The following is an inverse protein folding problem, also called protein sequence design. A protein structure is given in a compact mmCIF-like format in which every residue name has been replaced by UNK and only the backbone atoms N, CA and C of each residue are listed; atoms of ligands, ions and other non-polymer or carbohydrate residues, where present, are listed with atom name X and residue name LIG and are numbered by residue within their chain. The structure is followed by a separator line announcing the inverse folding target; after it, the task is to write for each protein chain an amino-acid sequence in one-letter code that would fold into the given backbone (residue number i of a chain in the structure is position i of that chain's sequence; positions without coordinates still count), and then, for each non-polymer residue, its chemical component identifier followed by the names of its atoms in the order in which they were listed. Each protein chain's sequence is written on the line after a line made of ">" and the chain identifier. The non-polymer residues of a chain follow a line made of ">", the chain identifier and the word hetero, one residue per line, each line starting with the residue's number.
data_IF_692690257776
#
_entry.id   IF_692690257776
#
_cell.length_a   1.000
_cell.length_b   1.000
_cell.length_c   1.000
_cell.angle_alpha   90.00
_cell.angle_beta   90.00
_cell.angle_gamma   90.00
#
_symmetry.space_group_name_H-M   'P 1'
#
loop_
_entity.id
_entity.type
_entity.pdbx_description
1 polymer ?
#
# COMPACT_ATOMS: atom_id res chain seq x y z
N UNK A 1 -16.87 1.82 9.78
CA UNK A 1 -15.79 2.21 10.89
C UNK A 1 -15.07 3.78 9.92
N UNK A 2 -14.56 3.36 8.92
CA UNK A 2 -14.17 4.81 8.01
C UNK A 2 -15.27 6.09 7.85
N UNK A 3 -16.03 5.40 6.81
CA UNK A 3 -17.29 6.23 6.86
C UNK A 3 -18.34 7.30 8.15
N UNK A 4 -17.81 5.99 9.45
CA UNK A 4 -18.66 6.64 10.77
C UNK A 4 -17.56 8.04 10.95
N UNK A 5 -16.53 7.99 10.90
CA UNK A 5 -15.72 8.90 11.30
C UNK A 5 -15.58 10.33 9.92
N UNK A 6 -15.59 9.63 8.93
CA UNK A 6 -15.18 10.90 7.94
C UNK A 6 -16.55 10.10 6.92
N UNK A 7 -17.22 10.53 6.85
CA UNK A 7 -18.49 10.15 5.85
C UNK A 7 -18.53 10.94 4.68
N UNK A 8 -17.71 11.23 4.01
CA UNK A 8 -17.12 11.41 2.59
C UNK A 8 -15.65 10.78 2.00
N UNK A 9 -15.39 10.24 3.40
CA UNK A 9 -14.08 9.49 3.04
C UNK A 9 -14.18 8.29 2.35
N UNK A 10 -13.41 7.71 1.56
CA UNK A 10 -12.94 6.45 0.76
C UNK A 10 -11.72 5.73 1.34
N UNK A 11 -12.10 4.76 1.36
CA UNK A 11 -11.10 3.64 1.34
C UNK A 11 -10.67 2.82 0.25
N UNK A 12 -9.21 3.16 -0.19
CA UNK A 12 -9.01 2.55 -1.67
C UNK A 12 -7.44 1.33 -0.88
N UNK A 13 -7.85 0.63 -2.02
CA UNK A 13 -6.56 -0.36 -1.56
C UNK A 13 -5.62 0.04 -3.10
N UNK A 14 -3.90 0.01 -2.80
CA UNK A 14 -3.23 0.06 -3.41
C UNK A 14 -1.95 -0.86 -3.36
N UNK A 15 -0.60 -0.32 -4.02
CA UNK A 15 0.39 -1.54 -3.76
C UNK A 15 0.06 -2.38 -4.60
N UNK A 16 0.70 -3.55 -4.11
CA UNK A 16 1.19 -4.51 -4.96
C UNK A 16 -0.04 -6.00 -4.83
N UNK A 17 -1.02 -5.92 -3.69
CA UNK A 17 -2.00 -6.59 -4.02
C UNK A 17 -2.91 -5.99 -5.28
N UNK A 18 -3.05 -4.43 -5.37
CA UNK A 18 -3.95 -3.93 -6.21
C UNK A 18 -3.46 -3.91 -7.56
N UNK A 19 -1.78 -4.17 -7.97
CA UNK A 19 -1.01 -4.21 -8.82
C UNK A 19 -1.38 -5.60 -9.65
N UNK A 20 -1.74 -6.40 -8.89
CA UNK A 20 -2.06 -7.88 -8.80
C UNK A 20 -0.13 -8.26 -8.75
N UNK A 21 0.60 -7.78 -7.90
CA UNK A 21 2.21 -8.17 -8.07
C UNK A 21 2.60 -8.53 -6.24
N UNK A 22 1.66 -9.04 -5.92
CA UNK A 22 1.82 -9.56 -4.53
C UNK A 22 2.26 -11.04 -4.21
N UNK A 23 3.07 -11.41 -3.30
CA UNK A 23 3.11 -12.61 -3.31
C UNK A 23 2.86 -12.89 -1.90
N UNK A 24 2.50 -14.48 -1.85
CA UNK A 24 2.01 -14.76 -0.57
C UNK A 24 2.56 -14.02 0.99
N UNK A 25 1.24 -13.79 1.81
CA UNK A 25 2.03 -12.80 2.99
C UNK A 25 2.14 -12.05 2.89
N UNK A 26 2.22 -11.09 1.81
CA UNK A 26 2.01 -9.60 1.32
C UNK A 26 1.36 -8.68 1.77
N UNK A 27 1.27 -7.91 2.53
CA UNK A 27 0.86 -6.39 3.46
C UNK A 27 -0.41 -5.95 2.26
N UNK A 28 -1.55 -5.79 2.82
CA UNK A 28 -2.61 -5.29 2.37
C UNK A 28 -2.55 -3.54 2.79
N UNK A 29 -2.00 -2.91 1.50
CA UNK A 29 -1.95 -1.62 1.96
C UNK A 29 -3.15 -0.87 1.52
N UNK A 30 -3.40 0.33 2.10
CA UNK A 30 -4.85 0.98 2.26
C UNK A 30 -4.99 2.44 2.68
N UNK A 31 -5.51 3.29 1.87
CA UNK A 31 -5.14 4.45 1.95
C UNK A 31 -6.88 5.45 1.97
N UNK A 32 -7.02 6.18 2.93
CA UNK A 32 -8.00 7.02 3.15
C UNK A 32 -7.71 8.05 2.47
N UNK A 33 -8.78 8.41 1.49
CA UNK A 33 -8.82 9.42 0.65
C UNK A 33 -9.95 10.44 1.37
N UNK A 34 -9.82 11.90 0.71
CA UNK A 34 -11.24 12.55 1.39
C UNK A 34 -10.88 13.25 2.85
N UNK A 35 -10.16 13.02 3.40
CA UNK A 35 -9.77 13.50 4.92
C UNK A 35 -8.71 14.26 4.80
N UNK A 36 -7.89 14.52 4.16
CA UNK A 36 -6.60 15.62 4.00
C UNK A 36 -6.31 16.33 2.56
N UNK A 37 -6.15 17.34 2.17
CA UNK A 37 -5.65 17.66 1.31
C UNK A 37 -4.56 16.70 0.13
N UNK A 38 -4.64 16.74 -0.72
CA UNK A 38 -3.62 15.54 -1.73
C UNK A 38 -2.49 16.01 -2.08
N UNK A 39 -1.38 15.22 -1.80
CA UNK A 39 -0.40 15.29 -1.61
C UNK A 39 -0.04 15.60 -2.99
N UNK A 40 0.77 17.03 -3.70
CA UNK A 40 0.87 16.84 -4.97
C UNK A 40 2.43 16.05 -5.59
N UNK A 41 3.36 15.90 -4.52
CA UNK A 41 4.35 14.57 -4.66
C UNK A 41 4.33 14.23 -3.84
N UNK A 42 4.58 12.20 -3.38
CA UNK A 42 4.44 11.39 -2.38
C UNK A 42 5.83 11.15 -2.16
N UNK A 43 6.97 11.93 -2.52
CA UNK A 43 8.30 11.88 -2.56
C UNK A 43 8.87 13.16 -1.76
N UNK A 44 7.78 14.36 -1.86
CA UNK A 44 8.40 15.16 -0.74
C UNK A 44 7.28 14.89 0.59
N UNK A 45 6.51 14.02 0.81
CA UNK A 45 5.53 13.80 1.60
C UNK A 45 4.68 15.01 2.21
N UNK A 46 4.35 14.92 3.56
CA UNK A 46 3.67 15.93 4.15
C UNK A 46 4.86 16.77 4.94
N UNK A 47 4.95 17.88 4.53
CA UNK A 47 5.13 19.10 5.73
C UNK A 47 4.75 18.86 7.24
N UNK A 48 5.80 19.25 8.23
CA UNK A 48 5.69 18.90 9.44
C UNK A 48 4.46 19.03 9.86
N UNK A 49 3.87 20.68 9.71
CA UNK A 49 2.42 20.12 10.05
C UNK A 49 1.28 19.22 10.14
N UNK A 50 0.82 19.55 8.66
CA UNK A 50 0.04 18.53 7.86
C UNK A 50 0.22 16.73 8.56
N UNK A 51 2.04 16.62 8.12
CA UNK A 51 2.46 15.17 8.77
C UNK A 51 2.13 14.88 10.53
N UNK A 52 1.87 15.43 11.18
CA UNK A 52 1.27 15.41 12.58
C UNK A 52 -0.19 15.28 12.72
N UNK A 53 -0.56 16.25 11.91
CA UNK A 53 -1.94 16.02 12.02
C UNK A 53 -2.57 14.97 10.80
N UNK A 54 -2.00 13.82 9.71
CA UNK A 54 -2.06 12.65 9.55
C UNK A 54 -2.07 11.58 10.35
N UNK A 55 -0.88 11.85 11.51
CA UNK A 55 -0.71 10.68 12.15
C UNK A 55 -1.24 10.71 13.51
N UNK A 56 -2.24 11.86 13.95
CA UNK A 56 -3.48 12.06 14.93
C UNK A 56 -4.64 11.43 14.32
N UNK A 57 -5.16 11.78 13.28
CA UNK A 57 -6.06 10.91 12.55
C UNK A 57 -5.78 9.88 12.06
N UNK A 58 -4.59 9.28 11.96
CA UNK A 58 -4.61 7.56 11.78
C UNK A 58 -5.07 7.34 13.09
N UNK A 59 -3.87 7.85 14.19
CA UNK A 59 -4.22 7.11 15.39
C UNK A 59 -5.66 7.23 16.05
N UNK A 60 -6.58 7.91 15.60
CA UNK A 60 -7.91 7.95 15.90
C UNK A 60 -8.72 7.03 15.25
N UNK A 61 -8.17 7.01 13.68
CA UNK A 61 -8.58 5.74 13.01
C UNK A 61 -8.14 4.30 13.62
N UNK A 62 -7.05 4.03 14.31
CA UNK A 62 -6.71 2.72 14.71
C UNK A 62 -7.29 2.23 16.29
N UNK A 63 -7.44 3.66 17.27
CA UNK A 63 -8.32 3.50 17.99
C UNK A 63 -9.92 2.75 17.79
N UNK A 64 -10.56 3.54 16.98
CA UNK A 64 -12.23 3.16 16.44
C UNK A 64 -11.97 1.67 15.90
N UNK A 65 -10.37 1.35 15.15
CA UNK A 65 -10.75 -0.35 14.35
C UNK A 65 -10.36 -1.14 15.52
N UNK A 66 -9.93 -0.47 16.66
CA UNK A 66 -9.61 -1.52 17.62
C UNK A 66 -11.06 -1.99 18.72
N UNK A 67 -11.73 -0.63 18.75
CA UNK A 67 -12.85 -0.79 19.34
C UNK A 67 -13.39 -1.99 18.72
N UNK A 68 -13.90 -1.28 17.67
CA UNK A 68 -14.68 -2.65 16.37
C UNK A 68 -14.38 -3.87 16.70
N UNK A 69 -13.31 -4.06 17.18
CA UNK A 69 -12.72 -5.70 17.49
C UNK A 69 -12.28 -5.94 15.76
N UNK A 70 -11.90 -5.16 14.73
CA UNK A 70 -11.33 -5.04 13.72
C UNK A 70 -9.70 -4.98 13.65
N UNK A 71 -9.16 -4.82 14.27
CA UNK A 71 -7.89 -5.13 15.32
C UNK A 71 -7.64 -5.23 16.57
N UNK A 72 -5.95 -5.91 16.96
CA UNK A 72 -5.77 -5.91 17.85
C UNK A 72 -4.49 -5.12 18.73
N UNK A 73 -3.64 -4.64 17.93
CA UNK A 73 -2.84 -3.66 17.93
C UNK A 73 -2.17 -2.93 16.86
N UNK A 74 -1.32 -1.98 16.95
CA UNK A 74 -1.23 -1.35 16.04
C UNK A 74 0.44 -0.56 16.19
N UNK A 75 0.98 -0.19 15.25
CA UNK A 75 2.01 0.93 15.66
C UNK A 75 1.82 1.94 14.44
N UNK A 76 2.24 3.19 14.91
CA UNK A 76 1.87 4.23 14.32
C UNK A 76 3.69 4.57 13.60
N UNK A 77 4.27 4.42 12.09
CA UNK A 77 5.14 4.71 11.71
C UNK A 77 5.25 6.47 11.12
N UNK A 78 5.78 7.24 12.01
CA UNK A 78 5.94 8.74 11.61
C UNK A 78 7.03 8.94 10.77
N UNK A 79 6.62 8.12 9.44
CA UNK A 79 7.67 8.89 8.39
C UNK A 79 7.39 9.95 7.29
N UNK A 80 7.81 10.33 6.16
CA UNK A 80 7.44 11.34 5.81
C UNK A 80 5.49 11.40 5.17
N UNK A 81 5.18 10.56 4.71
CA UNK A 81 4.03 9.65 4.83
C UNK A 81 3.89 8.89 6.07
N UNK A 82 3.00 9.06 7.13
CA UNK A 82 2.57 8.46 8.15
C UNK A 82 1.99 7.09 8.04
N UNK A 83 2.01 6.03 8.53
CA UNK A 83 1.01 4.59 8.38
C UNK A 83 0.97 4.34 9.91
N UNK A 84 -0.25 3.04 9.55
CA UNK A 84 -0.53 2.32 10.89
C UNK A 84 -0.44 1.57 10.16
N UNK A 85 0.90 0.69 10.84
CA UNK A 85 0.44 -0.73 10.69
C UNK A 85 0.16 -2.06 11.41
N UNK A 86 -0.40 -2.56 11.14
CA UNK A 86 -1.33 -3.82 11.78
C UNK A 86 -1.42 -4.76 11.61
N UNK A 87 -2.78 -5.33 12.22
CA UNK A 87 -3.42 -6.90 11.43
C UNK A 87 -4.71 -6.75 11.20
N UNK A 88 -5.16 -6.77 10.20
CA UNK A 88 -6.69 -6.77 9.79
C UNK A 88 -6.99 -8.35 10.32
N UNK A 89 -8.02 -8.31 11.34
CA UNK A 89 -9.04 -9.58 11.41
C UNK A 89 -10.02 -9.77 10.34
N UNK A 90 -10.26 -11.11 10.03
CA UNK A 90 -11.09 -11.45 8.96
C UNK A 90 -12.59 -11.04 9.66
N UNK A 91 -13.57 -11.22 8.60
CA UNK A 91 -14.69 -10.64 9.27
C UNK A 91 -16.01 -11.38 8.60
N UNK A 92 -16.90 -12.08 8.84
CA UNK A 92 -18.24 -12.92 8.70
C UNK A 92 -19.02 -12.33 7.63
N UNK A 93 -19.99 -12.81 6.79
CA UNK A 93 -20.49 -12.49 5.41
C UNK A 93 -21.30 -11.12 6.05
N UNK A 94 -21.53 -10.74 7.45
CA UNK A 94 -22.31 -9.83 8.10
C UNK A 94 -21.47 -8.62 8.81
N UNK A 95 -19.88 -8.96 8.17
CA UNK A 95 -18.96 -7.79 8.46
C UNK A 95 -18.66 -7.65 10.01
N UNK A 96 -19.10 -8.75 10.84
CA UNK A 96 -18.82 -8.79 12.38
C UNK A 96 -17.20 -9.32 12.31
N UNK A 97 -16.72 -9.13 13.28
CA UNK A 97 -15.34 -9.74 13.47
C UNK A 97 -14.96 -11.23 13.77
N UNK A 98 -14.29 -12.01 12.84
CA UNK A 98 -14.28 -13.24 13.85
C UNK A 98 -13.62 -13.10 15.07
N UNK A 99 -13.82 -14.45 15.65
CA UNK A 99 -13.14 -15.34 17.04
C UNK A 99 -11.68 -15.29 16.74
N UNK A 100 -11.54 -15.90 18.51
CA UNK A 100 -9.90 -16.04 18.43
C UNK A 100 -9.63 -17.50 17.35
N UNK A 101 -8.76 -16.81 16.08
CA UNK A 101 -8.34 -18.01 14.85
C UNK A 101 -8.26 -18.07 13.86
N UNK A 102 -9.42 -17.00 13.87
CA UNK A 102 -9.84 -16.08 12.56
C UNK A 102 -8.28 -15.69 12.05
N UNK A 103 -8.33 -15.89 10.46
CA UNK A 103 -6.99 -15.43 9.25
C UNK A 103 -7.36 -14.32 9.53
N UNK A 104 -5.87 -13.51 9.59
CA UNK A 104 -5.20 -12.08 9.47
C UNK A 104 -4.77 -12.20 8.74
N UNK A 105 -3.98 -10.68 7.91
CA UNK A 105 -3.81 -10.31 7.20
C UNK A 105 -3.04 -9.01 7.90
N UNK A 106 -1.88 -8.91 7.26
CA UNK A 106 -0.75 -7.65 7.46
C UNK A 106 -1.05 -6.30 6.93
N UNK A 107 -1.32 -5.30 7.19
CA UNK A 107 -2.04 -3.65 6.67
C UNK A 107 -1.19 -2.78 6.70
N UNK A 108 -0.83 -1.96 6.07
CA UNK A 108 -0.40 -0.31 6.05
C UNK A 108 -1.32 0.19 5.69
N UNK A 109 -1.68 1.44 6.73
CA UNK A 109 -3.06 2.35 6.79
C UNK A 109 -2.15 3.67 6.58
N UNK A 110 -2.73 4.18 5.50
CA UNK A 110 -2.31 5.70 5.48
C UNK A 110 -3.14 6.76 5.06
N UNK A 111 -3.24 8.07 4.77
CA UNK A 111 -3.93 8.80 4.88
C UNK A 111 -3.25 10.24 4.08
N UNK A 112 -4.65 10.21 2.88
CA UNK A 112 -4.29 11.41 2.08
C UNK A 112 -2.93 11.63 0.52
N UNK A 113 -2.79 10.33 0.63
CA UNK A 113 -1.31 10.11 -0.33
C UNK A 113 -2.67 9.23 -1.86
N UNK A 114 -3.57 10.35 -2.25
CA UNK A 114 -3.84 9.69 -3.33
C UNK A 114 -3.10 8.71 -4.71
N UNK A 115 -1.73 9.38 -4.63
CA UNK A 115 -1.13 9.05 -5.85
C UNK A 115 -0.60 7.08 -5.88
N UNK A 116 -0.57 6.61 -4.64
CA UNK A 116 -0.52 5.29 -4.47
C UNK A 116 -1.91 4.68 -5.15
N UNK A 117 -2.88 5.21 -5.15
CA UNK A 117 -3.71 4.65 -6.02
C UNK A 117 -3.57 5.10 -7.55
N UNK A 118 -3.15 5.32 -7.76
CA UNK A 118 -2.71 6.43 -9.46
C UNK A 118 -1.70 5.19 -9.79
N UNK A 119 -0.69 5.38 -9.23
CA UNK A 119 0.44 4.11 -10.01
C UNK A 119 0.09 2.84 -9.59
N UNK A 120 -1.08 2.42 -9.57
CA UNK A 120 -1.92 1.26 -9.54
C UNK A 120 -2.02 1.22 -10.81
N UNK A 121 -3.34 2.34 -11.89
CA UNK A 121 -3.79 2.23 -12.79
C UNK A 121 -2.02 1.84 -13.54
N UNK A 122 -1.52 2.65 -13.66
CA UNK A 122 0.12 2.53 -14.20
C UNK A 122 0.68 1.01 -14.46
N UNK A 123 0.97 0.95 -13.54
CA UNK A 123 1.59 -0.95 -13.42
C UNK A 123 0.75 -1.64 -13.35
N UNK A 124 -1.14 -1.69 -13.28
CA UNK A 124 -1.60 -2.73 -14.37
C UNK A 124 -1.39 -2.96 -15.60
N UNK A 125 -1.78 -1.46 -16.27
CA UNK A 125 -1.23 -1.11 -17.52
C UNK A 125 0.03 -0.98 -18.06
N UNK A 126 1.10 -1.01 -17.44
CA UNK A 126 2.40 -1.94 -17.71
C UNK A 126 2.58 -3.84 -17.53
N UNK A 127 1.69 -3.89 -17.14
CA UNK A 127 1.48 -5.44 -16.67
C UNK A 127 0.97 -6.11 -17.97
N UNK A 128 -0.20 -5.14 -18.49
CA UNK A 128 -0.79 -5.85 -19.57
C UNK A 128 -0.15 -5.78 -20.72
N UNK A 129 0.52 -4.56 -20.86
CA UNK A 129 1.63 -4.30 -22.17
C UNK A 129 2.29 -5.26 -22.02
N UNK A 130 3.29 -5.28 -21.18
CA UNK A 130 4.80 -5.85 -21.15
C UNK A 130 4.27 -7.42 -20.22
N UNK A 131 4.14 -8.34 -21.50
CA UNK A 131 3.69 -9.98 -20.71
C UNK A 131 5.13 -10.37 -19.85
N UNK A 132 5.87 -9.80 -19.81
CA UNK A 132 7.43 -11.04 -19.28
C UNK A 132 7.13 -9.95 -17.78
N UNK A 133 6.85 -8.56 -17.86
CA UNK A 133 7.22 -8.24 -16.53
C UNK A 133 6.38 -8.51 -14.94
N UNK A 134 5.36 -9.20 -15.27
CA UNK A 134 4.75 -9.86 -14.08
C UNK A 134 6.05 -10.86 -13.49
N UNK A 135 5.72 -12.42 -14.15
CA UNK A 135 7.03 -13.37 -13.96
C UNK A 135 8.13 -12.62 -13.23
N UNK A 136 9.44 -11.66 -14.37
CA UNK A 136 10.14 -11.50 -13.65
C UNK A 136 9.95 -10.64 -12.35
N UNK A 137 8.92 -9.67 -12.21
CA UNK A 137 8.66 -9.41 -11.02
C UNK A 137 8.44 -9.48 -9.44
N UNK A 138 7.45 -10.90 -10.04
CA UNK A 138 7.48 -11.84 -9.09
C UNK A 138 8.73 -12.67 -8.79
N UNK A 139 9.43 -13.02 -9.67
CA UNK A 139 11.00 -13.99 -9.12
C UNK A 139 11.68 -13.28 -8.80
N UNK A 140 11.87 -11.97 -9.09
CA UNK A 140 12.93 -11.21 -8.48
C UNK A 140 12.84 -10.87 -6.73
N UNK A 141 11.22 -10.35 -6.86
CA UNK A 141 10.33 -10.09 -5.43
C UNK A 141 11.06 -11.58 -4.40
N UNK A 142 10.30 -12.59 -5.58
CA UNK A 142 10.59 -13.37 -4.15
C UNK A 142 12.29 -13.61 -3.80
N UNK A 143 13.02 -13.49 -4.68
CA UNK A 143 14.52 -13.52 -4.53
C UNK A 143 14.83 -12.09 -3.12
N UNK A 144 14.75 -11.22 -3.63
CA UNK A 144 14.79 -9.92 -2.52
C UNK A 144 13.94 -10.11 -1.08
N UNK A 145 13.17 -10.89 -1.05
CA UNK A 145 12.57 -11.06 -0.03
C UNK A 145 13.05 -12.40 1.09
N UNK A 146 13.18 -13.56 0.17
CA UNK A 146 14.49 -14.35 0.69
C UNK A 146 15.45 -13.71 1.37
N UNK A 147 16.18 -12.54 0.68
CA UNK A 147 17.44 -12.41 0.89
C UNK A 147 17.36 -11.50 2.06
N UNK A 148 16.15 -10.86 2.55
CA UNK A 148 16.26 -10.05 3.25
C UNK A 148 16.33 -8.35 3.05
N UNK A 149 15.84 -8.23 1.59
CA UNK A 149 16.34 -6.81 0.80
C UNK A 149 15.00 -6.23 0.11
N UNK A 150 14.04 -6.58 0.88
CA UNK A 150 12.97 -6.00 0.05
C UNK A 150 12.16 -5.06 0.83
N UNK A 151 13.10 -4.79 2.40
CA UNK A 151 12.47 -3.82 2.96
C UNK A 151 12.97 -1.86 2.85
N UNK A 152 12.48 -1.24 2.38
CA UNK A 152 13.23 0.36 2.07
C UNK A 152 14.24 1.07 3.41
N UNK A 153 12.89 0.84 4.79
CA UNK A 153 13.78 1.00 5.82
C UNK A 153 15.14 0.37 6.41
N UNK A 154 15.63 -0.30 5.88
CA UNK A 154 17.11 -1.59 6.10
C UNK A 154 17.61 -0.87 4.84
N UNK A 155 17.42 -0.05 3.93
CA UNK A 155 18.50 0.05 2.90
C UNK A 155 17.88 -1.35 1.69
N UNK A 156 17.09 -1.62 1.76
CA UNK A 156 16.33 -2.48 0.58
C UNK A 156 15.48 -1.89 -0.47
N UNK A 157 14.89 -2.95 -1.37
CA UNK A 157 14.55 -2.33 -2.75
C UNK A 157 12.74 -2.32 -3.01
N UNK A 158 12.29 -1.24 -2.66
CA UNK A 158 10.67 -1.02 -2.54
C UNK A 158 10.25 -1.99 -3.62
N UNK A 159 9.07 -1.99 -3.94
CA UNK A 159 8.24 -2.87 -4.79
C UNK A 159 7.90 -2.07 -6.31
N UNK A 160 7.45 -0.56 -5.79
CA UNK A 160 7.50 0.38 -6.82
C UNK A 160 8.92 0.57 -7.41
N UNK A 161 10.22 0.72 -7.13
CA UNK A 161 11.72 0.58 -7.69
C UNK A 161 11.92 -0.79 -8.19
N UNK A 162 11.40 -1.56 -7.82
CA UNK A 162 11.74 -3.06 -8.65
C UNK A 162 10.82 -2.69 -10.00
N UNK A 163 9.53 -2.62 -9.87
CA UNK A 163 9.04 -3.07 -10.96
C UNK A 163 9.74 -1.51 -12.44
N UNK A 164 9.96 -0.23 -11.43
CA UNK A 164 10.55 0.67 -12.65
C UNK A 164 11.97 -0.09 -13.02
N UNK A 165 12.93 -0.82 -12.31
CA UNK A 165 13.97 -1.56 -12.66
C UNK A 165 13.53 -2.43 -13.86
N UNK A 166 12.82 -3.65 -13.90
CA UNK A 166 11.91 -4.45 -14.59
C UNK A 166 11.78 -3.97 -16.31
N UNK A 167 11.03 -3.22 -16.17
CA UNK A 167 10.23 -2.02 -17.18
C UNK A 167 11.28 -1.45 -18.07
N UNK A 168 12.65 -0.64 -17.09
CA UNK A 168 13.92 -0.48 -18.05
C UNK A 168 14.72 -1.67 -18.35
N UNK A 169 14.68 -2.49 -17.80
CA UNK A 169 15.23 -3.67 -18.14
C UNK A 169 14.90 -4.45 -19.26
N UNK A 170 13.21 -4.28 -19.78
CA UNK A 170 12.83 -4.41 -20.49
C UNK A 170 12.67 -3.62 -21.96
N UNK A 171 13.03 -2.31 -21.77
CA UNK A 171 12.88 -1.62 -22.44
C UNK A 171 14.56 -1.74 -23.58
N UNK A 172 15.37 -2.06 -22.43
CA UNK A 172 16.76 -2.58 -22.96
C UNK A 172 17.27 -3.68 -24.07
N UNK A 173 15.93 -4.19 -23.51
CA UNK A 173 16.00 -5.61 -24.38
C UNK A 173 14.99 -5.32 -25.61
N UNK A 174 14.25 -4.12 -25.96
CA UNK A 174 14.02 -3.74 -27.02
C UNK A 174 12.09 -4.06 -26.61
N UNK A 175 11.47 -3.93 -25.59
CA UNK A 175 10.29 -3.82 -25.56
C UNK A 175 9.76 -2.40 -25.89
N UNK A 176 8.96 -2.24 -26.33
CA UNK A 176 7.84 -1.02 -26.83
C UNK A 176 7.28 -0.34 -25.37
N UNK A 177 7.56 0.20 -24.38
CA UNK A 177 7.24 0.71 -23.26
C UNK A 177 6.60 2.41 -23.32
N UNK A 178 6.17 2.69 -24.99
CA UNK A 178 5.79 3.98 -25.03
C UNK A 178 4.15 4.11 -24.16
N UNK A 179 3.69 2.50 -24.47
CA UNK A 179 1.69 3.02 -23.96
C UNK A 179 2.11 2.49 -22.76
N UNK A 180 2.79 2.57 -21.89
CA UNK A 180 2.73 2.20 -20.75
C UNK A 180 2.95 3.45 -19.45
N UNK A 181 3.69 4.86 -20.29
CA UNK A 181 4.45 6.00 -19.83
C UNK A 181 2.91 7.03 -20.26
N UNK A 182 2.57 6.57 -21.37
CA UNK A 182 1.37 7.83 -21.45
C UNK A 182 0.16 7.77 -20.73
#
# INVERSE_FOLDING_TARGET
>A
VVAEIWPTARVVLFGSQAAGLALPGSDLDLVVLGVMPHLATPAEGFGAPARNTAANLLETLARRLRAAGLIRRHTLVRAKVPIVKTFLLSVDSAGRPMGRGSAQMAADISIGAANGAAAVALVQRAVAWLPPLRPLCLVVKALLKEAGLNEVFTGGVSSYVLINMVIAHLQCEGYDVRHVLQ
#
